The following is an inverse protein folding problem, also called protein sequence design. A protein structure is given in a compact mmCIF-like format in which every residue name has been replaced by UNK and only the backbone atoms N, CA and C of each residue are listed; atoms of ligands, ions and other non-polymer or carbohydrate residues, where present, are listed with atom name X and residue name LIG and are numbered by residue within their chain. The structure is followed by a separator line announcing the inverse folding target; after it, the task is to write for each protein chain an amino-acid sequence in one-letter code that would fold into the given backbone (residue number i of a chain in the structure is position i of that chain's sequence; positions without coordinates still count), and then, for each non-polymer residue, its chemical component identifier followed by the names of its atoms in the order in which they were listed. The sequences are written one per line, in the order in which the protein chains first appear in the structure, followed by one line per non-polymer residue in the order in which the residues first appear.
data_IF_269491308119
#
_entry.id   IF_269491308119
#
_cell.length_a   1.000
_cell.length_b   1.000
_cell.length_c   1.000
_cell.angle_alpha   90.00
_cell.angle_beta   90.00
_cell.angle_gamma   90.00
#
_symmetry.space_group_name_H-M   'P 1'
#
loop_
_entity.id
_entity.type
_entity.pdbx_description
1 polymer ?
#
# COMPACT_ATOMS: atom_id res chain seq x y z
N UNK A 1 5.32 17.05 -3.42
CA UNK A 1 4.65 16.11 -3.00
C UNK A 1 5.12 15.40 -1.89
N UNK A 2 4.30 15.31 -1.16
CA UNK A 2 4.75 14.01 0.38
C UNK A 2 4.67 12.77 -0.18
N UNK A 3 5.93 11.76 0.44
CA UNK A 3 5.70 10.28 0.22
C UNK A 3 5.82 9.55 1.54
N UNK A 4 5.17 9.12 1.72
CA UNK A 4 5.44 8.34 3.39
C UNK A 4 6.86 7.17 3.19
N UNK A 5 7.95 8.34 4.05
CA UNK A 5 9.41 7.70 4.63
C UNK A 5 10.03 7.05 3.09
N UNK A 6 9.46 7.68 1.91
CA UNK A 6 10.30 7.00 0.68
C UNK A 6 11.60 8.21 0.51
N UNK A 7 12.74 7.49 0.44
CA UNK A 7 14.01 7.91 0.77
C UNK A 7 15.19 7.51 -1.03
N UNK A 8 15.22 8.25 -1.36
CA UNK A 8 16.14 7.23 -2.95
C UNK A 8 15.85 6.43 -3.43
N UNK A 9 16.63 5.42 -3.63
CA UNK A 9 15.83 4.31 -4.57
C UNK A 9 14.47 3.61 -4.56
N UNK A 10 14.21 3.25 -5.59
CA UNK A 10 12.61 2.22 -5.35
C UNK A 10 13.57 1.11 -6.56
N UNK A 11 12.48 0.05 -6.33
CA UNK A 11 13.03 -1.40 -6.94
C UNK A 11 11.88 -1.32 -8.29
N UNK A 12 12.41 -1.93 -9.25
CA UNK A 12 11.11 -1.80 -10.82
C UNK A 12 10.88 -3.09 -10.71
N UNK A 13 10.25 -3.54 -11.07
CA UNK A 13 9.70 -4.81 -11.68
C UNK A 13 8.50 -5.10 -12.44
N UNK A 14 8.39 -5.67 -13.27
CA UNK A 14 7.18 -6.15 -14.23
C UNK A 14 6.50 -7.45 -13.29
N UNK A 15 5.35 -7.29 -12.97
CA UNK A 15 4.99 -8.06 -11.96
C UNK A 15 2.86 -8.67 -12.63
N UNK A 16 2.99 -10.00 -12.85
CA UNK A 16 2.20 -10.46 -13.54
C UNK A 16 0.65 -9.51 -13.48
N UNK A 17 0.30 -9.30 -12.12
CA UNK A 17 -1.08 -8.44 -11.75
C UNK A 17 -0.60 -6.98 -11.83
N UNK A 18 0.35 -6.81 -11.75
CA UNK A 18 0.67 -4.85 -11.76
C UNK A 18 0.28 -4.87 -13.35
N UNK A 19 -0.54 -3.66 -13.60
CA UNK A 19 -0.42 -2.54 -14.97
C UNK A 19 0.86 -1.77 -15.09
N UNK A 20 2.13 -2.52 -16.37
CA UNK A 20 3.40 -1.08 -16.34
C UNK A 20 4.24 -1.92 -15.41
N UNK A 21 5.12 -1.24 -14.83
CA UNK A 21 6.64 -0.97 -14.04
C UNK A 21 5.80 -0.83 -12.44
N UNK A 22 6.22 -2.34 -11.83
CA UNK A 22 5.79 -1.98 -10.60
C UNK A 22 6.85 -1.09 -9.88
N UNK A 23 6.66 -0.11 -8.51
CA UNK A 23 7.91 0.29 -8.43
C UNK A 23 8.06 -0.02 -6.39
N UNK A 24 8.52 -0.39 -6.07
CA UNK A 24 8.60 -0.78 -4.58
C UNK A 24 9.42 0.40 -3.87
N UNK A 25 9.37 0.83 -2.60
CA UNK A 25 10.35 1.58 -2.06
C UNK A 25 11.11 0.85 -0.86
N UNK A 26 10.68 -0.18 -0.61
CA UNK A 26 11.03 -0.84 0.39
C UNK A 26 11.26 -2.46 0.64
N UNK A 27 11.77 -3.18 1.30
CA UNK A 27 11.86 -4.79 1.42
C UNK A 27 10.13 -4.87 1.69
N UNK A 28 9.50 -4.45 2.90
CA UNK A 28 8.15 -4.75 2.92
C UNK A 28 7.36 -4.34 2.20
N UNK A 29 6.93 -3.82 0.89
CA UNK A 29 6.56 -3.71 0.23
C UNK A 29 7.08 -4.58 -1.03
N UNK A 30 8.03 -4.70 -1.42
CA UNK A 30 8.21 -5.70 -2.47
C UNK A 30 7.49 -7.07 -1.97
N UNK A 31 7.78 -7.29 -0.55
CA UNK A 31 7.48 -8.90 -0.12
C UNK A 31 5.80 -9.07 -0.51
N UNK A 32 5.10 -7.64 0.01
CA UNK A 32 4.13 -7.60 0.22
C UNK A 32 2.88 -7.97 -1.49
N UNK A 33 3.77 -7.14 -2.78
CA UNK A 33 3.49 -7.53 -3.92
C UNK A 33 4.14 -8.92 -4.32
N UNK A 34 4.80 -9.71 -3.88
CA UNK A 34 4.72 -11.05 -3.72
C UNK A 34 3.76 -11.94 -3.68
N UNK A 35 3.49 -11.70 -2.41
CA UNK A 35 2.58 -12.70 -1.95
C UNK A 35 1.58 -12.45 -2.45
N UNK A 36 0.75 -10.80 -2.74
CA UNK A 36 -0.49 -10.52 -3.30
C UNK A 36 -0.27 -10.96 -5.08
N UNK A 37 0.82 -11.05 -5.73
CA UNK A 37 0.68 -11.61 -6.92
C UNK A 37 0.09 -13.07 -7.00
N UNK A 38 0.31 -14.27 -5.84
CA UNK A 38 0.19 -15.42 -5.95
C UNK A 38 -0.70 -15.63 -5.36
N UNK A 39 -1.59 -14.35 -4.87
CA UNK A 39 -3.07 -14.60 -4.21
C UNK A 39 -4.01 -15.03 -5.76
N UNK A 40 -4.95 -15.72 -5.26
CA UNK A 40 -5.73 -15.98 -6.08
C UNK A 40 -7.16 -15.14 -6.71
N UNK A 41 -7.22 -14.69 -5.24
CA UNK A 41 -8.48 -13.48 -5.06
C UNK A 41 -8.29 -12.06 -5.37
N UNK A 42 -6.85 -12.16 -5.67
CA UNK A 42 -6.30 -11.01 -6.48
C UNK A 42 -6.57 -10.67 -7.82
N UNK A 43 -7.22 -9.43 -8.70
CA UNK A 43 -7.35 -9.60 -9.75
C UNK A 43 -6.04 -8.41 -10.51
N UNK A 44 -5.92 -7.34 -9.58
CA UNK A 44 -4.94 -6.54 -10.17
C UNK A 44 -4.62 -5.55 -8.86
N UNK A 45 -2.99 -5.42 -9.06
CA UNK A 45 -2.65 -4.54 -8.24
C UNK A 45 -1.69 -3.59 -8.66
N UNK A 46 -1.76 -2.28 -7.95
CA UNK A 46 -1.58 -0.97 -8.12
C UNK A 46 -0.37 -0.88 -7.20
N UNK A 47 0.51 -0.14 -7.65
CA UNK A 47 1.31 0.72 -6.20
C UNK A 47 1.49 1.97 -6.51
N UNK A 48 1.52 2.83 -5.07
CA UNK A 48 1.69 4.15 -4.98
C UNK A 48 1.07 4.85 -5.49
N UNK A 49 -0.47 4.76 -5.36
CA UNK A 49 -1.98 5.19 -5.76
C UNK A 49 -1.75 6.55 -5.35
N UNK A 50 -1.89 7.51 -6.25
CA UNK A 50 -2.09 9.11 -5.16
C UNK A 50 -3.38 9.22 -4.54
N UNK A 51 -3.47 9.50 -3.62
CA UNK A 51 -5.15 9.99 -3.26
C UNK A 51 -5.15 11.91 -3.56
N UNK A 52 -6.73 11.36 -3.84
CA UNK A 52 -7.22 12.89 -4.57
C UNK A 52 -7.12 13.82 -3.55
N UNK A 53 -6.65 15.33 -3.85
CA UNK A 53 -6.59 16.40 -3.68
C UNK A 53 -5.43 16.33 -1.90
N UNK A 54 -4.52 15.22 -2.23
CA UNK A 54 -3.61 14.88 -1.04
C UNK A 54 -2.04 15.01 -1.88
N UNK A 55 -1.02 15.15 -1.33
CA UNK A 55 0.53 14.97 -1.35
C UNK A 55 0.47 13.39 -1.05
N UNK A 56 -0.27 12.69 -0.84
CA UNK A 56 -0.21 10.95 -0.09
C UNK A 56 -0.23 10.07 -1.20
N UNK A 57 0.91 9.25 -1.02
CA UNK A 57 0.27 7.92 -1.78
C UNK A 57 0.26 6.57 -1.18
N UNK A 58 -1.19 5.95 -1.26
CA UNK A 58 -1.14 4.47 -0.23
C UNK A 58 -0.19 3.42 -1.18
N UNK A 59 0.20 2.90 -0.52
CA UNK A 59 1.36 1.68 -0.78
C UNK A 59 1.10 1.18 -1.61
N UNK A 60 0.30 -0.02 -1.56
CA UNK A 60 -0.42 -0.41 -2.24
C UNK A 60 -1.91 -0.95 -2.53
N UNK A 61 -2.78 -0.88 -3.45
CA UNK A 61 -4.35 -1.07 -3.93
C UNK A 61 -4.54 -2.58 -4.58
N UNK A 62 -5.48 -3.41 -4.03
CA UNK A 62 -5.48 -4.78 -4.97
C UNK A 62 -7.11 -4.50 -5.18
N UNK A 63 -7.40 -4.55 -6.48
CA UNK A 63 -9.15 -5.17 -6.97
C UNK A 63 -8.76 -6.53 -6.73
N UNK A 64 -9.77 -7.02 -6.35
CA UNK A 64 -10.01 -8.33 -5.78
C UNK A 64 -11.13 -8.45 -6.93
N UNK A 65 -11.22 -10.33 -7.25
CA UNK A 65 -12.04 -10.52 -8.61
C UNK A 65 -13.13 -10.37 -8.29
N UNK A 66 -14.26 -9.99 -7.28
CA UNK A 66 -15.19 -9.02 -7.38
C UNK A 66 -15.17 -8.01 -7.55
N UNK A 67 -14.36 -7.40 -7.85
CA UNK A 67 -14.05 -5.85 -8.05
C UNK A 67 -14.45 -5.23 -6.41
N UNK A 68 -13.86 -5.76 -5.76
CA UNK A 68 -13.54 -5.37 -4.35
C UNK A 68 -12.34 -4.67 -4.18
N UNK A 69 -11.83 -3.52 -3.28
CA UNK A 69 -10.77 -3.09 -3.30
C UNK A 69 -10.01 -3.06 -1.82
N UNK A 70 -9.11 -3.84 -1.72
CA UNK A 70 -8.33 -3.82 -0.62
C UNK A 70 -6.79 -2.60 -0.52
N UNK A 71 -7.15 -2.00 0.38
CA UNK A 71 -6.07 -1.14 0.55
C UNK A 71 -4.65 -1.30 1.61
N UNK A 72 -3.58 -1.31 1.52
CA UNK A 72 -2.28 -1.78 2.27
C UNK A 72 -1.47 -0.56 2.30
N UNK A 73 -1.31 -0.35 3.52
CA UNK A 73 -0.71 0.74 4.40
C UNK A 73 1.07 -0.61 4.49
N UNK A 74 1.89 -0.33 4.01
CA UNK A 74 3.13 -0.52 4.58
C UNK A 74 3.96 0.12 5.62
N UNK A 75 4.40 -0.27 6.55
CA UNK A 75 4.72 0.47 7.78
C UNK A 75 5.66 -0.54 8.67
N UNK A 76 7.07 -0.28 8.50
CA UNK A 76 7.84 -1.19 9.69
C UNK A 76 7.59 -0.92 10.95
N UNK A 77 7.25 -1.86 12.11
CA UNK A 77 6.78 -2.02 13.46
C UNK A 77 7.40 -0.73 14.46
N UNK A 78 8.83 -0.75 13.95
CA UNK A 78 9.67 0.14 14.32
C UNK A 78 9.44 1.92 14.47
N UNK A 79 8.46 2.28 13.32
CA UNK A 79 8.07 3.47 13.06
C UNK A 79 6.90 3.50 13.05
N UNK A 80 5.64 2.75 13.89
CA UNK A 80 4.03 2.92 14.23
C UNK A 80 3.84 4.03 15.62
N UNK A 81 4.94 3.86 15.77
CA UNK A 81 4.48 4.77 17.28
C UNK A 81 5.08 6.32 17.06
N UNK A 82 5.79 6.70 15.70
CA UNK A 82 6.59 8.42 15.46
C UNK A 82 4.90 8.63 14.85
N UNK A 83 4.80 9.97 15.72
CA UNK A 83 3.46 10.85 15.35
C UNK A 83 3.19 11.33 13.80
N UNK A 84 4.07 11.20 12.60
CA UNK A 84 4.12 11.87 11.69
C UNK A 84 4.01 10.36 10.68
N UNK A 85 4.50 9.27 11.21
CA UNK A 85 3.70 8.11 10.71
C UNK A 85 2.61 7.84 11.17
N UNK A 86 1.57 7.80 12.33
CA UNK A 86 0.46 7.52 12.76
C UNK A 86 -0.42 8.66 11.64
N UNK A 87 -0.12 10.30 11.88
CA UNK A 87 -0.83 11.12 10.99
C UNK A 87 -0.79 10.38 9.68
N UNK A 88 0.19 9.87 9.02
CA UNK A 88 0.10 9.68 7.28
C UNK A 88 -1.39 8.41 7.76
N UNK A 89 -0.89 7.66 8.41
CA UNK A 89 -1.70 6.24 8.38
C UNK A 89 -3.22 6.76 8.14
N UNK A 90 -3.60 7.59 9.15
CA UNK A 90 -4.99 8.21 10.10
C UNK A 90 -5.00 9.19 8.84
N UNK A 91 -4.16 9.42 7.84
CA UNK A 91 -5.09 10.40 6.49
C UNK A 91 -5.35 9.14 5.83
N UNK A 92 -4.50 8.30 5.11
CA UNK A 92 -5.11 7.24 3.97
C UNK A 92 -6.58 6.61 4.83
N UNK A 93 -6.28 5.85 5.49
CA UNK A 93 -7.88 5.66 6.28
C UNK A 93 -9.15 6.26 6.26
N UNK A 94 -8.71 7.95 6.22
CA UNK A 94 -9.82 8.82 6.57
C UNK A 94 -10.56 8.64 4.96
N UNK A 95 -9.08 8.79 4.44
CA UNK A 95 -9.19 9.16 2.98
C UNK A 95 -9.93 8.04 2.33
N UNK A 96 -9.57 6.55 2.17
CA UNK A 96 -10.47 5.47 2.26
C UNK A 96 -11.79 4.83 2.56
N UNK A 97 -11.51 5.32 3.74
CA UNK A 97 -12.85 5.08 4.30
C UNK A 97 -14.32 5.61 3.75
N UNK A 98 -13.79 7.18 3.83
CA UNK A 98 -14.70 8.40 2.95
C UNK A 98 -15.46 8.00 1.39
N UNK A 99 -14.46 6.86 0.86
CA UNK A 99 -14.43 7.02 -0.52
C UNK A 99 -15.12 5.54 -0.78
N UNK A 100 -15.91 5.07 0.51
CA UNK A 100 -16.50 3.51 0.26
C UNK A 100 -15.68 2.07 1.13
N UNK A 101 -14.50 2.35 0.73
CA UNK A 101 -13.56 1.53 1.62
C UNK A 101 -14.32 1.08 2.61
N UNK A 102 -14.21 -0.61 2.99
CA UNK A 102 -14.54 -0.98 4.15
C UNK A 102 -13.54 -1.16 5.27
N UNK A 103 -13.57 -0.88 6.76
CA UNK A 103 -13.01 -1.06 7.60
C UNK A 103 -11.56 -2.62 7.60
N UNK A 104 -12.11 -2.99 6.96
CA UNK A 104 -11.91 -4.07 7.26
C UNK A 104 -11.23 -4.69 5.86
N UNK A 105 -11.30 -3.48 5.25
CA UNK A 105 -10.42 -3.86 3.70
C UNK A 105 -9.31 -2.95 3.35
N UNK A 106 -9.53 -1.69 4.60
CA UNK A 106 -8.32 -1.22 4.77
C UNK A 106 -7.16 -1.61 5.69
N UNK A 107 -6.02 -2.22 5.25
CA UNK A 107 -5.33 -3.09 6.42
C UNK A 107 -4.07 -2.31 6.39
N UNK A 108 -3.08 -2.92 7.35
CA UNK A 108 -1.78 -2.43 7.96
C UNK A 108 -1.34 -3.58 7.65
N UNK A 109 0.38 -3.27 6.51
CA UNK A 109 1.26 -4.45 6.30
C UNK A 109 2.38 -4.22 7.55
N UNK A 110 3.01 -5.14 8.15
CA UNK A 110 4.33 -4.42 8.86
C UNK A 110 5.20 -6.01 8.78
N UNK A 111 6.23 -5.73 9.34
CA UNK A 111 7.29 -6.72 9.14
C UNK A 111 6.80 -7.45 10.21
N UNK A 112 7.76 -8.62 9.62
CA UNK A 112 7.71 -9.95 10.55
C UNK A 112 8.31 -9.75 12.33
N UNK A 113 7.71 -10.38 13.20
CA UNK A 113 7.96 -10.25 14.19
C UNK A 113 9.17 -11.25 14.76
N UNK A 114 10.00 -11.15 15.41
CA UNK A 114 11.03 -12.04 15.77
C UNK A 114 11.26 -12.81 16.37
#
# INVERSE_FOLDING_TARGET
MRKKNYKGRCEKRSVPKCEGICKTYDTLQSRLVDILSEDDAVKEIRCNVLMEDTDYTSDIVCIMNDDTLVVYECCYRHLIKRPTTARLLQQSREFWLGHGIKEEDWRLAVDAEK
#
